data_IF_720520992118
#
_entry.id   IF_720520992118
#
_cell.length_a   1.000
_cell.length_b   1.000
_cell.length_c   1.000
_cell.angle_alpha   90.00
_cell.angle_beta   90.00
_cell.angle_gamma   90.00
#
_symmetry.space_group_name_H-M   'P 1'
#
loop_
_entity.id
_entity.type
_entity.pdbx_description
1 polymer ?
#
# COMPACT_ATOMS: atom_id res chain seq x y z
N UNK A 1 5.88 1.26 -10.69
CA UNK A 1 7.86 0.98 -10.55
C UNK A 1 8.58 1.90 -10.10
N UNK A 2 8.91 2.11 -8.90
CA UNK A 2 9.59 2.61 -8.31
C UNK A 2 11.03 2.88 -9.08
N UNK A 3 10.87 3.93 -10.71
CA UNK A 3 12.06 4.44 -10.90
C UNK A 3 12.90 5.06 -10.03
N UNK A 4 13.90 5.02 -9.45
CA UNK A 4 15.10 5.03 -8.47
C UNK A 4 15.52 6.38 -9.70
N UNK A 5 15.18 7.53 -9.31
CA UNK A 5 16.28 8.66 -9.01
C UNK A 5 17.01 8.74 -8.01
N UNK A 6 18.57 8.47 -8.04
CA UNK A 6 19.46 8.60 -7.11
C UNK A 6 19.76 10.11 -6.62
N UNK A 7 19.18 10.52 -5.62
CA UNK A 7 19.77 12.07 -5.26
C UNK A 7 20.57 12.04 -3.95
N UNK A 8 21.63 13.08 -4.27
CA UNK A 8 22.77 12.49 -3.41
C UNK A 8 22.65 13.30 -2.20
N UNK A 9 23.50 12.96 -1.23
CA UNK A 9 23.44 13.69 -0.12
C UNK A 9 24.21 12.97 1.03
N UNK A 10 25.40 13.71 1.91
CA UNK A 10 26.40 13.65 2.46
C UNK A 10 25.70 11.96 3.48
N UNK A 11 26.74 11.71 4.22
CA UNK A 11 26.74 10.98 5.41
C UNK A 11 26.21 11.14 6.83
N UNK A 12 24.98 11.63 6.92
CA UNK A 12 23.82 12.08 7.93
C UNK A 12 22.95 12.24 7.27
N UNK A 13 21.72 11.58 7.99
CA UNK A 13 20.38 11.97 7.27
C UNK A 13 19.97 13.20 6.82
N UNK A 14 19.73 13.04 5.60
CA UNK A 14 19.62 13.92 4.49
C UNK A 14 18.40 14.69 4.99
N UNK A 15 17.31 14.71 5.92
CA UNK A 15 16.93 15.40 7.18
C UNK A 15 17.57 16.58 7.87
N UNK A 16 18.48 15.87 8.32
CA UNK A 16 19.59 16.93 9.40
C UNK A 16 19.72 17.94 8.91
N UNK A 17 21.15 17.58 7.43
CA UNK A 17 21.65 18.19 6.68
C UNK A 17 21.39 19.68 6.26
N UNK A 18 20.15 19.07 5.96
CA UNK A 18 19.02 20.58 4.99
C UNK A 18 18.09 21.37 6.16
N UNK A 19 18.64 20.72 7.39
CA UNK A 19 17.77 21.54 8.82
C UNK A 19 16.47 21.36 8.68
N UNK A 20 15.66 20.87 7.34
CA UNK A 20 14.12 20.50 7.48
C UNK A 20 13.31 19.49 8.66
N UNK A 21 12.50 20.11 9.27
CA UNK A 21 11.76 19.98 9.99
C UNK A 21 10.82 18.62 9.28
N UNK A 22 10.38 17.71 10.14
CA UNK A 22 9.03 16.92 9.70
C UNK A 22 8.11 16.25 10.13
N UNK A 23 6.99 15.92 9.89
CA UNK A 23 5.81 15.46 10.78
C UNK A 23 5.85 14.08 10.84
N UNK A 24 6.28 13.49 12.18
CA UNK A 24 6.12 11.59 12.33
C UNK A 24 4.81 11.41 11.51
N UNK A 25 5.23 9.89 11.13
CA UNK A 25 3.78 9.52 11.06
C UNK A 25 4.24 7.81 10.68
N UNK A 26 3.28 7.22 10.39
CA UNK A 26 3.42 5.66 10.08
C UNK A 26 2.94 5.45 8.54
N UNK A 27 4.13 4.56 8.02
CA UNK A 27 4.15 4.14 6.72
C UNK A 27 3.35 2.55 6.68
N UNK A 28 2.41 1.95 5.84
CA UNK A 28 2.03 0.41 5.94
C UNK A 28 2.73 0.32 4.15
N UNK A 29 4.22 -0.51 4.75
CA UNK A 29 4.54 -1.07 3.18
C UNK A 29 4.17 -2.45 2.87
N UNK A 30 3.72 -2.21 1.87
CA UNK A 30 3.39 -3.64 1.09
C UNK A 30 4.51 -4.12 0.15
N UNK A 31 4.93 -5.49 0.56
CA UNK A 31 5.91 -5.79 -0.26
C UNK A 31 5.36 -6.90 -1.00
N UNK A 32 6.12 -8.08 -1.89
CA UNK A 32 5.59 -9.20 -2.14
C UNK A 32 5.30 -10.30 -1.22
N UNK A 33 5.80 -10.37 0.20
CA UNK A 33 5.42 -11.34 1.39
C UNK A 33 4.85 -10.58 2.44
N UNK A 34 4.13 -9.67 2.03
CA UNK A 34 3.14 -9.01 3.00
C UNK A 34 3.09 -7.64 3.35
N UNK A 35 2.32 -6.87 4.27
CA UNK A 35 2.11 -5.73 4.75
C UNK A 35 2.84 -5.62 6.42
N UNK A 36 3.96 -4.52 6.31
CA UNK A 36 4.46 -3.94 7.75
C UNK A 36 4.09 -2.68 7.97
N UNK A 37 3.90 -2.43 9.33
CA UNK A 37 3.96 -0.89 9.34
C UNK A 37 5.26 -0.11 10.31
N UNK A 38 5.59 0.88 9.32
CA UNK A 38 7.07 1.29 10.13
C UNK A 38 7.30 2.78 10.10
N UNK A 39 7.71 3.18 10.90
CA UNK A 39 7.95 4.60 11.33
C UNK A 39 8.79 5.15 10.16
N UNK A 40 8.28 6.92 9.96
CA UNK A 40 8.85 7.53 8.70
C UNK A 40 8.44 8.73 9.55
N UNK A 41 9.16 9.97 8.53
CA UNK A 41 8.57 11.32 9.16
C UNK A 41 8.22 11.88 7.29
N UNK A 42 7.27 12.87 7.25
CA UNK A 42 6.71 13.69 6.14
C UNK A 42 7.88 14.50 5.88
N UNK A 43 8.23 15.10 4.81
CA UNK A 43 9.04 16.22 4.43
C UNK A 43 8.47 16.76 3.14
N UNK A 44 7.62 18.10 3.75
CA UNK A 44 7.87 19.44 2.04
C UNK A 44 7.94 19.73 1.67
N UNK A 45 7.81 20.89 0.81
CA UNK A 45 8.69 22.12 0.13
C UNK A 45 9.58 21.38 -0.18
N UNK A 46 10.55 20.64 -0.63
CA UNK A 46 11.73 20.38 -1.30
C UNK A 46 12.23 20.77 -2.67
N UNK A 47 13.03 21.13 -3.20
CA UNK A 47 13.27 21.15 -4.19
C UNK A 47 14.50 20.75 -4.29
N UNK A 48 14.03 19.57 -5.78
CA UNK A 48 15.57 18.74 -6.38
C UNK A 48 16.00 19.23 -7.69
N UNK A 49 17.20 19.54 -7.89
CA UNK A 49 17.71 19.95 -9.07
C UNK A 49 18.36 19.29 -9.64
N UNK A 50 19.54 19.68 -10.58
CA UNK A 50 20.10 18.72 -11.41
C UNK A 50 21.84 19.59 -10.47
N UNK A 51 22.59 19.01 -11.31
CA UNK A 51 24.41 19.54 -10.53
C UNK A 51 24.55 20.95 -10.81
N UNK A 52 23.93 21.64 -11.79
CA UNK A 52 24.19 22.69 -12.78
C UNK A 52 23.13 23.94 -11.84
N UNK A 53 22.22 23.68 -10.84
CA UNK A 53 21.11 23.97 -10.62
C UNK A 53 20.19 24.95 -11.41
N UNK A 54 20.37 24.49 -12.72
CA UNK A 54 19.19 24.28 -14.39
C UNK A 54 17.73 23.99 -13.97
N UNK A 55 17.40 22.99 -13.33
CA UNK A 55 16.52 22.53 -13.49
C UNK A 55 15.34 21.65 -12.50
N UNK A 56 14.41 22.99 -11.74
CA UNK A 56 14.43 23.14 -9.93
C UNK A 56 13.00 21.97 -10.72
N UNK A 57 13.08 20.97 -9.79
CA UNK A 57 11.27 20.70 -9.41
C UNK A 57 11.20 20.46 -8.10
N UNK A 58 9.63 21.04 -8.14
CA UNK A 58 9.35 21.03 -6.60
C UNK A 58 8.83 19.22 -6.29
N UNK A 59 9.40 18.77 -5.49
CA UNK A 59 8.50 17.43 -4.29
C UNK A 59 7.96 17.62 -3.16
N UNK A 60 6.50 18.21 -3.54
CA UNK A 60 5.47 18.57 -3.05
C UNK A 60 5.44 17.55 -1.41
N UNK A 61 5.93 16.36 -1.67
CA UNK A 61 5.26 15.24 -0.17
C UNK A 61 6.79 13.94 -0.44
N UNK A 62 7.75 14.03 0.43
CA UNK A 62 8.76 13.18 0.89
C UNK A 62 8.41 12.11 1.91
N UNK A 63 8.91 10.89 2.09
CA UNK A 63 8.87 10.03 3.44
C UNK A 63 10.37 10.13 3.60
N UNK A 64 10.93 9.81 4.96
CA UNK A 64 12.20 9.30 5.29
C UNK A 64 12.30 7.89 5.69
N UNK A 65 13.46 7.55 5.75
CA UNK A 65 13.81 5.71 6.00
C UNK A 65 15.46 6.50 6.57
N UNK A 66 15.35 5.36 7.16
CA UNK A 66 16.39 5.62 8.35
C UNK A 66 17.61 4.64 6.95
N UNK A 67 17.11 3.79 6.46
CA UNK A 67 17.87 3.17 4.98
C UNK A 67 17.38 3.10 4.45
N UNK A 68 18.26 3.27 3.15
CA UNK A 68 17.56 2.40 1.65
C UNK A 68 18.29 1.28 1.20
N UNK A 69 17.54 0.20 1.07
CA UNK A 69 18.21 -0.94 0.64
C UNK A 69 18.72 -0.96 -0.80
N UNK A 70 20.23 0.09 -1.15
CA UNK A 70 20.42 0.02 -2.51
C UNK A 70 22.31 -1.04 -2.14
N UNK A 71 22.55 -1.55 -3.08
CA UNK A 71 24.17 -1.83 -3.12
C UNK A 71 24.49 -0.79 -4.35
N UNK A 72 25.94 -0.60 -4.19
CA UNK A 72 26.97 0.14 -4.94
C UNK A 72 27.07 0.02 -6.29
N UNK A 73 26.81 -1.56 -6.37
CA UNK A 73 26.82 -2.22 -7.53
C UNK A 73 25.10 -1.57 -8.60
N UNK A 74 24.48 -1.15 -7.98
CA UNK A 74 23.37 -0.60 -8.84
C UNK A 74 23.55 0.43 -9.30
N UNK A 75 24.33 1.28 -8.69
CA UNK A 75 24.51 2.58 -9.34
C UNK A 75 25.72 2.80 -10.48
N UNK A 76 24.56 3.57 -11.42
CA UNK A 76 25.58 3.50 -13.03
C UNK A 76 26.84 4.40 -12.58
N UNK A 77 28.04 3.91 -12.96
CA UNK A 77 29.15 4.96 -13.34
C UNK A 77 29.60 4.48 -14.29
N UNK A 78 30.54 5.67 -14.85
CA UNK A 78 31.07 5.39 -16.51
C UNK A 78 31.61 4.53 -17.34
N UNK A 79 32.73 3.62 -15.73
CA UNK A 79 33.24 2.88 -16.51
C UNK A 79 32.48 1.63 -16.49
N UNK A 80 31.60 1.58 -15.97
CA UNK A 80 30.26 0.27 -15.68
C UNK A 80 29.69 0.32 -16.93
N UNK A 81 28.86 1.72 -17.90
CA UNK A 81 28.10 1.80 -18.41
C UNK A 81 28.92 1.89 -20.27
N UNK A 82 30.40 2.08 -20.18
CA UNK A 82 30.91 1.79 -21.38
C UNK A 82 30.98 0.27 -21.77
N UNK A 83 30.53 -0.05 -21.13
CA UNK A 83 30.72 -1.84 -21.67
C UNK A 83 29.42 -2.10 -22.82
N UNK A 84 28.22 -1.25 -22.84
CA UNK A 84 27.35 -0.89 -23.71
C UNK A 84 27.38 -0.08 -24.86
N UNK A 85 27.90 -0.83 -26.08
CA UNK A 85 28.25 0.08 -27.15
C UNK A 85 27.09 1.27 -27.50
N UNK A 86 25.81 0.86 -27.81
CA UNK A 86 24.94 2.10 -27.82
C UNK A 86 24.83 3.32 -26.43
N UNK A 87 25.82 2.82 -25.28
CA UNK A 87 25.88 3.99 -24.22
C UNK A 87 26.75 4.69 -24.30
N UNK A 88 27.97 4.43 -24.82
CA UNK A 88 29.22 4.97 -24.87
C UNK A 88 29.17 6.89 -24.88
N UNK A 89 28.06 7.35 -25.30
CA UNK A 89 28.04 8.70 -25.27
C UNK A 89 27.63 9.15 -23.78
N UNK A 90 26.50 8.07 -23.40
CA UNK A 90 26.11 8.39 -22.11
C UNK A 90 26.88 8.34 -21.01
N UNK A 91 27.74 7.44 -21.20
CA UNK A 91 28.73 7.40 -20.12
C UNK A 91 29.64 8.11 -19.52
N UNK A 92 30.20 9.00 -20.93
CA UNK A 92 30.35 10.83 -20.52
C UNK A 92 29.40 11.24 -20.00
N UNK A 93 28.31 11.29 -19.48
CA UNK A 93 27.09 12.23 -19.25
C UNK A 93 26.71 11.33 -17.98
N UNK A 94 27.35 10.56 -17.81
CA UNK A 94 26.93 9.76 -16.14
C UNK A 94 28.30 10.55 -15.21
N UNK A 95 28.27 11.41 -13.92
CA UNK A 95 28.84 11.42 -13.01
C UNK A 95 30.00 10.53 -12.38
N UNK A 96 31.25 10.62 -12.11
CA UNK A 96 32.07 9.36 -11.24
C UNK A 96 31.70 9.68 -10.13
N UNK A 97 31.76 8.34 -9.64
CA UNK A 97 31.04 7.47 -8.06
C UNK A 97 31.86 8.38 -7.27
N UNK A 98 31.40 8.74 -6.05
CA UNK A 98 31.63 9.61 -5.21
C UNK A 98 31.73 8.55 -3.66
N UNK A 99 32.45 7.62 -3.37
CA UNK A 99 32.36 7.09 -2.12
C UNK A 99 31.43 7.51 -0.97
N UNK A 100 31.92 9.60 -0.62
CA UNK A 100 31.50 9.99 0.63
C UNK A 100 29.85 10.22 0.61
N UNK A 101 29.44 10.00 -0.58
CA UNK A 101 28.18 10.71 -1.60
C UNK A 101 27.00 9.57 -0.96
N UNK A 102 26.03 9.75 -0.03
CA UNK A 102 24.96 8.37 0.35
C UNK A 102 23.63 8.88 -0.24
N UNK A 103 22.78 7.78 -0.73
CA UNK A 103 21.88 8.32 -1.13
C UNK A 103 21.10 8.39 0.12
N UNK A 104 20.23 9.94 -0.31
CA UNK A 104 19.68 10.14 0.81
C UNK A 104 17.92 10.64 0.47
N UNK A 105 17.40 10.25 -0.41
CA UNK A 105 16.11 9.87 -0.94
C UNK A 105 15.85 9.72 -1.96
N UNK A 106 15.01 8.72 -1.52
CA UNK A 106 14.56 8.33 -3.30
C UNK A 106 13.34 9.33 -3.65
N UNK A 107 13.25 9.54 -5.13
CA UNK A 107 11.80 10.34 -5.97
C UNK A 107 10.99 8.82 -6.55
N UNK A 108 10.18 9.18 -5.79
CA UNK A 108 9.39 7.92 -6.85
C UNK A 108 7.89 8.27 -7.60
N UNK A 109 6.86 7.43 -7.66
CA UNK A 109 6.19 7.82 -8.83
C UNK A 109 4.80 8.62 -8.36
N UNK A 110 5.36 9.45 -6.84
CA UNK A 110 4.77 10.70 -6.67
C UNK A 110 4.98 12.11 -7.09
N UNK A 111 6.39 11.89 -7.65
CA UNK A 111 6.76 12.95 -8.48
C UNK A 111 6.78 13.22 -9.55
N UNK A 112 5.69 12.87 -11.20
CA UNK A 112 5.95 12.52 -12.06
C UNK A 112 6.65 13.41 -12.79
N UNK A 113 6.63 14.51 -12.45
CA UNK A 113 7.75 16.16 -13.33
C UNK A 113 9.19 15.40 -13.42
N UNK A 114 9.45 14.65 -12.13
CA UNK A 114 10.81 14.41 -12.14
C UNK A 114 11.54 13.09 -12.96
N UNK A 115 10.66 12.27 -12.89
CA UNK A 115 10.36 11.00 -13.63
C UNK A 115 9.83 11.07 -15.46
N UNK A 116 9.59 11.79 -15.63
CA UNK A 116 8.96 12.69 -17.22
C UNK A 116 10.48 12.13 -18.31
N UNK A 117 10.40 11.42 -18.83
CA UNK A 117 11.51 10.72 -19.89
C UNK A 117 11.56 11.75 -20.96
N UNK A 118 12.79 12.67 -20.75
CA UNK A 118 12.85 13.67 -22.21
C UNK A 118 13.35 13.31 -23.26
N UNK A 119 14.69 12.11 -23.11
CA UNK A 119 15.17 11.85 -23.96
C UNK A 119 14.65 9.97 -23.69
N UNK A 120 15.19 9.52 -24.60
CA UNK A 120 15.24 7.55 -24.46
C UNK A 120 16.47 7.23 -25.54
N UNK A 121 17.44 6.59 -24.65
CA UNK A 121 17.96 5.56 -25.90
C UNK A 121 18.06 4.51 -25.26
N UNK A 122 17.29 3.54 -26.39
CA UNK A 122 16.91 2.43 -25.98
C UNK A 122 17.75 1.15 -26.38
N UNK A 123 17.48 -0.07 -25.75
CA UNK A 123 18.31 -1.24 -25.51
C UNK A 123 18.39 -1.75 -26.80
N UNK A 124 19.80 -2.42 -26.91
CA UNK A 124 19.49 -3.37 -27.91
C UNK A 124 19.77 -4.41 -27.86
N UNK A 125 18.50 -5.01 -27.14
CA UNK A 125 18.28 -6.31 -26.61
C UNK A 125 18.12 -6.48 -25.61
N UNK A 126 18.40 -7.83 -24.88
CA UNK A 126 18.22 -7.83 -23.01
C UNK A 126 19.64 -6.74 -22.52
N UNK A 127 19.94 -6.04 -23.04
CA UNK A 127 20.90 -4.54 -22.06
C UNK A 127 19.66 -3.75 -21.16
N UNK A 128 20.26 -3.06 -20.53
CA UNK A 128 19.92 -1.94 -20.24
C UNK A 128 19.80 -0.95 -21.29
N UNK A 129 18.65 0.08 -21.20
CA UNK A 129 18.62 1.53 -21.72
C UNK A 129 18.39 2.88 -20.61
N UNK A 130 18.99 4.00 -21.48
CA UNK A 130 19.08 5.21 -20.93
C UNK A 130 17.62 5.97 -21.19
N UNK A 131 17.49 6.42 -20.10
CA UNK A 131 16.40 7.76 -19.95
C UNK A 131 17.09 9.30 -19.55
N UNK A 132 17.23 10.23 -20.09
CA UNK A 132 17.56 11.71 -19.63
C UNK A 132 16.07 12.13 -18.86
N UNK A 133 16.02 12.41 -17.65
CA UNK A 133 15.44 13.05 -16.69
C UNK A 133 15.53 14.41 -16.65
N UNK A 134 15.20 15.56 -15.96
CA UNK A 134 15.23 16.71 -15.65
C UNK A 134 16.78 16.97 -14.75
N UNK A 135 16.56 15.85 -14.14
CA UNK A 135 17.70 15.89 -12.88
C UNK A 135 19.12 15.01 -13.64
N UNK A 136 19.01 14.34 -14.73
CA UNK A 136 20.22 14.08 -15.48
C UNK A 136 19.86 12.60 -15.86
N UNK A 137 21.16 11.74 -16.15
CA UNK A 137 20.93 10.36 -17.18
C UNK A 137 20.49 8.82 -15.97
N UNK A 138 19.94 8.51 -16.30
CA UNK A 138 19.31 7.13 -15.49
C UNK A 138 19.55 5.88 -16.41
N UNK A 139 19.91 4.97 -15.96
CA UNK A 139 19.58 3.41 -16.51
C UNK A 139 18.42 2.33 -16.25
N UNK A 140 17.96 1.71 -16.87
CA UNK A 140 17.00 1.19 -16.65
C UNK A 140 17.32 -0.28 -17.27
N UNK A 141 16.98 -1.59 -16.63
CA UNK A 141 17.53 -2.59 -17.52
C UNK A 141 18.41 -3.34 -16.38
N UNK A 142 19.29 -4.29 -16.78
CA UNK A 142 19.96 -5.29 -15.71
C UNK A 142 21.27 -4.50 -16.45
N UNK A 143 22.12 -4.39 -15.11
CA UNK A 143 23.39 -3.61 -15.54
C UNK A 143 23.99 -4.83 -15.32
N UNK A 144 23.98 -6.26 -14.49
CA UNK A 144 25.09 -7.04 -14.81
C UNK A 144 25.06 -7.79 -16.10
N UNK A 145 26.36 -7.40 -16.77
CA UNK A 145 27.38 -8.61 -17.92
C UNK A 145 27.11 -9.94 -17.75
N UNK A 146 27.13 -10.67 -16.22
CA UNK A 146 27.56 -12.13 -16.24
C UNK A 146 26.89 -12.69 -15.84
N UNK A 147 27.18 -14.05 -16.30
CA UNK A 147 27.10 -15.16 -16.23
C UNK A 147 27.06 -15.99 -14.82
N UNK A 148 27.58 -14.97 -13.69
CA UNK A 148 27.85 -16.13 -12.42
C UNK A 148 26.54 -16.32 -11.35
N UNK A 149 26.50 -17.58 -11.23
CA UNK A 149 25.55 -18.41 -10.69
C UNK A 149 25.36 -18.06 -9.13
N UNK A 150 25.71 -16.75 -8.88
CA UNK A 150 25.52 -16.42 -7.88
C UNK A 150 25.10 -14.81 -7.92
N UNK A 151 24.30 -14.43 -8.34
CA UNK A 151 23.87 -13.08 -8.56
C UNK A 151 22.19 -13.22 -7.70
N UNK A 152 22.52 -12.15 -6.68
CA UNK A 152 21.44 -11.60 -5.86
C UNK A 152 20.08 -11.30 -6.55
N UNK A 153 19.07 -11.69 -7.14
CA UNK A 153 18.22 -11.19 -8.26
C UNK A 153 17.37 -10.72 -6.80
N UNK A 154 17.33 -8.94 -7.10
CA UNK A 154 16.65 -8.44 -6.35
C UNK A 154 15.22 -7.37 -7.14
N UNK A 155 14.28 -7.36 -6.49
CA UNK A 155 13.25 -6.62 -6.79
C UNK A 155 12.61 -5.67 -5.85
N UNK A 156 12.94 -4.12 -6.24
CA UNK A 156 12.20 -3.45 -4.91
C UNK A 156 10.91 -3.02 -5.11
N UNK A 157 10.14 -4.11 -5.48
CA UNK A 157 8.40 -3.27 -5.36
C UNK A 157 7.79 -3.10 -4.04
N UNK A 158 8.08 -2.06 -3.83
CA UNK A 158 7.33 -1.35 -2.12
C UNK A 158 5.81 -0.39 -2.72
N UNK A 159 4.82 -0.86 -1.94
CA UNK A 159 3.39 0.29 -2.19
C UNK A 159 3.90 0.60 -0.41
N UNK A 160 3.49 1.93 -0.32
CA UNK A 160 3.25 3.02 0.17
C UNK A 160 2.04 3.53 0.72
N UNK A 161 1.40 3.16 1.90
CA UNK A 161 -0.05 3.54 2.16
C UNK A 161 0.73 4.50 3.86
N UNK A 162 -0.18 5.85 3.58
CA UNK A 162 -0.11 6.18 5.25
C UNK A 162 -0.82 5.90 5.55
N UNK A 163 -0.56 5.59 7.24
CA UNK A 163 -1.42 5.64 8.09
C UNK A 163 -1.46 6.27 9.25
N UNK A 164 -2.58 7.23 9.32
CA UNK A 164 -3.29 8.10 10.02
C UNK A 164 -3.49 7.51 11.38
N UNK A 165 -2.41 6.70 12.56
CA UNK A 165 -2.75 6.23 13.74
C UNK A 165 -3.41 7.25 14.67
N UNK A 166 -3.68 8.58 13.86
CA UNK A 166 -4.58 9.86 14.44
C UNK A 166 -6.42 9.43 13.94
N UNK A 167 -6.44 8.17 14.07
CA UNK A 167 -8.14 8.32 14.57
C UNK A 167 -8.44 9.32 15.25
N UNK A 168 -8.62 10.01 15.32
CA UNK A 168 -9.50 11.08 15.46
C UNK A 168 -10.81 10.55 14.80
N UNK A 169 -11.58 9.34 14.89
CA UNK A 169 -12.58 9.27 14.49
C UNK A 169 -12.96 10.42 14.02
N UNK A 170 -13.58 10.45 12.69
CA UNK A 170 -14.35 11.91 11.72
C UNK A 170 -15.41 10.68 12.16
N UNK A 171 -15.86 10.84 13.02
CA UNK A 171 -17.27 10.59 13.27
C UNK A 171 -17.82 11.34 12.12
N UNK A 172 -17.95 10.93 11.29
CA UNK A 172 -19.18 11.64 10.05
C UNK A 172 -20.55 11.34 10.89
N UNK A 173 -21.25 12.61 11.13
CA UNK A 173 -22.73 12.47 11.82
C UNK A 173 -23.13 11.93 11.07
N UNK A 174 -23.50 11.84 9.73
CA UNK A 174 -24.18 10.88 8.64
C UNK A 174 -24.02 9.41 8.68
N UNK A 175 -22.64 9.24 9.31
CA UNK A 175 -22.01 7.22 9.61
C UNK A 175 -23.04 6.98 10.67
N UNK A 176 -22.76 8.21 11.69
CA UNK A 176 -23.48 7.33 13.15
C UNK A 176 -24.95 7.67 12.92
N UNK A 177 -25.46 8.99 11.83
CA UNK A 177 -27.03 8.69 11.55
C UNK A 177 -27.25 7.71 11.10
N UNK A 178 -26.60 6.94 9.70
CA UNK A 178 -26.99 5.26 8.98
C UNK A 178 -26.90 4.28 10.07
N UNK A 179 -26.05 4.53 11.20
CA UNK A 179 -25.63 3.43 12.25
C UNK A 179 -27.10 3.66 13.04
N UNK A 180 -27.32 4.46 13.49
CA UNK A 180 -28.86 4.55 14.07
C UNK A 180 -29.87 3.94 13.54
N UNK A 181 -29.73 4.74 12.05
CA UNK A 181 -31.52 4.01 11.30
C UNK A 181 -31.32 2.64 11.18
N UNK A 182 -30.07 1.61 11.44
CA UNK A 182 -29.97 0.50 11.18
C UNK A 182 -30.35 -0.33 12.05
N UNK A 183 -30.51 0.46 13.65
CA UNK A 183 -31.24 -0.22 14.99
C UNK A 183 -32.63 0.34 14.65
N UNK A 184 -33.11 1.24 13.98
CA UNK A 184 -34.54 1.46 14.15
C UNK A 184 -34.89 0.47 12.50
N UNK A 185 -34.45 0.08 11.88
CA UNK A 185 -35.00 -0.77 10.56
C UNK A 185 -35.12 -2.22 11.00
N UNK A 186 -35.82 -2.45 12.00
CA UNK A 186 -35.72 -3.67 11.53
C UNK A 186 -37.17 -4.59 10.40
N UNK A 187 -37.31 -3.47 9.47
CA UNK A 187 -38.62 -3.56 8.65
C UNK A 187 -38.14 -3.12 7.13
N UNK A 188 -36.78 -3.60 6.85
CA UNK A 188 -36.57 -2.83 5.32
C UNK A 188 -36.38 -4.79 5.17
N UNK A 189 -37.20 -4.90 4.21
CA UNK A 189 -37.60 -5.95 2.87
C UNK A 189 -36.52 -5.29 2.20
N UNK A 190 -35.22 -5.79 1.98
CA UNK A 190 -33.98 -5.89 0.73
C UNK A 190 -33.98 -7.29 0.33
N UNK A 191 -33.45 -6.91 -0.90
CA UNK A 191 -33.78 -8.19 -2.08
C UNK A 191 -33.08 -9.60 -1.96
N UNK A 192 -32.02 -9.25 -0.65
CA UNK A 192 -30.94 -10.19 0.17
C UNK A 192 -32.77 -11.03 1.22
N UNK A 193 -32.99 -12.51 0.47
CA UNK A 193 -33.81 -12.89 1.59
C UNK A 193 -32.51 -13.14 2.52
N UNK A 194 -32.58 -12.70 3.82
CA UNK A 194 -32.19 -13.61 4.97
C UNK A 194 -32.63 -14.98 5.27
N UNK A 195 -31.92 -16.22 4.75
CA UNK A 195 -32.10 -17.22 4.53
C UNK A 195 -32.39 -17.73 5.52
N UNK A 196 -33.72 -18.33 5.98
CA UNK A 196 -34.25 -19.03 7.11
C UNK A 196 -33.01 -20.01 7.33
N UNK A 197 -32.57 -20.00 8.69
CA UNK A 197 -31.40 -20.97 9.37
C UNK A 197 -32.45 -22.44 8.88
N UNK A 198 -31.78 -23.68 8.80
CA UNK A 198 -32.76 -24.91 8.82
C UNK A 198 -33.77 -25.01 9.82
N UNK A 199 -33.13 -24.68 10.90
CA UNK A 199 -33.70 -24.68 12.04
C UNK A 199 -35.06 -24.05 12.33
N UNK A 200 -34.87 -22.88 11.74
CA UNK A 200 -35.62 -21.32 11.73
C UNK A 200 -37.06 -22.18 10.58
N UNK A 201 -36.44 -22.85 9.76
CA UNK A 201 -37.62 -23.24 8.37
C UNK A 201 -38.28 -24.43 9.42
N UNK A 202 -37.66 -25.41 9.82
CA UNK A 202 -38.29 -26.28 10.76
C UNK A 202 -39.24 -25.79 12.11
N UNK A 203 -38.83 -24.60 12.30
CA UNK A 203 -39.75 -23.90 13.46
C UNK A 203 -41.12 -23.09 12.65
N UNK A 204 -40.83 -22.77 11.27
CA UNK A 204 -41.86 -22.16 10.89
C UNK A 204 -43.04 -23.08 10.22
N UNK A 205 -42.46 -24.03 9.80
CA UNK A 205 -42.95 -25.37 8.95
C UNK A 205 -44.03 -26.10 10.56
N UNK A 206 -43.62 -26.09 11.29
CA UNK A 206 -44.23 -26.68 12.73
C UNK A 206 -45.29 -26.07 13.03
N UNK A 207 -45.12 -24.45 13.11
CA UNK A 207 -46.25 -22.81 13.86
C UNK A 207 -47.39 -23.58 12.73
N UNK A 208 -46.93 -23.06 11.70
CA UNK A 208 -47.70 -23.38 10.52
C UNK A 208 -49.00 -24.58 10.34
N UNK A 209 -48.52 -25.48 10.57
CA UNK A 209 -48.87 -26.52 10.77
C UNK A 209 -50.01 -26.92 11.80
N UNK A 210 -49.62 -26.36 12.82
CA UNK A 210 -50.06 -26.86 14.13
C UNK A 210 -50.55 -26.17 15.08
N UNK A 211 -50.74 -24.63 14.68
CA UNK A 211 -51.74 -23.53 15.38
C UNK A 211 -53.32 -24.12 14.66
N UNK A 212 -54.09 -24.33 16.45
CA UNK A 212 -55.47 -24.84 16.12
C UNK A 212 -55.87 -23.89 16.96
N UNK A 213 -57.53 -23.22 16.61
CA UNK A 213 -58.42 -22.52 17.44
C UNK A 213 -59.40 -23.25 18.07
N UNK A 214 -59.36 -23.42 19.26
CA UNK A 214 -60.05 -24.46 20.30
C UNK A 214 -60.61 -24.07 21.48
N UNK A 215 -61.93 -23.71 21.36
CA UNK A 215 -62.60 -23.01 21.93
C UNK A 215 -62.53 -21.28 22.26
N UNK A 216 -61.63 -20.59 21.45
CA UNK A 216 -62.08 -19.27 21.21
C UNK A 216 -60.23 -19.24 21.74
N UNK A 217 -59.75 -19.73 22.01
CA UNK A 217 -58.28 -20.24 22.63
C UNK A 217 -57.49 -20.14 21.10
N UNK A 218 -56.18 -19.97 21.03
CA UNK A 218 -55.07 -20.63 20.10
C UNK A 218 -54.12 -21.25 20.53
N UNK A 219 -54.16 -22.80 20.62
CA UNK A 219 -53.25 -23.72 20.71
C UNK A 219 -52.28 -23.62 19.68
N UNK A 220 -51.11 -23.59 19.88
CA UNK A 220 -49.63 -23.63 19.27
C UNK A 220 -48.60 -24.82 20.23
N UNK A 221 -48.05 -25.65 18.50
CA UNK A 221 -47.04 -26.75 19.05
C UNK A 221 -45.70 -25.98 19.68
N UNK A 222 -45.21 -26.63 20.52
CA UNK A 222 -43.75 -26.23 21.01
C UNK A 222 -42.85 -26.52 20.42
N UNK A 223 -41.97 -25.72 19.94
CA UNK A 223 -41.20 -25.86 19.08
C UNK A 223 -39.66 -26.43 19.67
N UNK A 224 -40.04 -27.78 20.44
CA UNK A 224 -38.89 -28.51 20.60
C UNK A 224 -37.74 -28.82 19.78
N UNK A 225 -36.10 -28.66 19.94
CA UNK A 225 -35.33 -29.24 19.05
C UNK A 225 -35.42 -30.67 19.34
N UNK A 226 -35.77 -31.34 20.35
CA UNK A 226 -36.12 -32.63 20.13
C UNK A 226 -37.59 -33.48 20.50
N UNK A 227 -38.33 -34.02 19.60
CA UNK A 227 -39.42 -34.62 19.66
C UNK A 227 -40.30 -34.93 20.53
N UNK A 228 -39.37 -36.00 21.38
CA UNK A 228 -39.13 -36.58 22.36
C UNK A 228 -39.17 -36.21 23.83
N UNK A 229 -38.67 -34.95 23.86
CA UNK A 229 -38.45 -33.86 24.72
C UNK A 229 -39.97 -34.12 25.92
N UNK A 230 -40.20 -34.68 26.87
CA UNK A 230 -40.81 -34.80 28.11
C UNK A 230 -41.09 -33.65 29.41
N UNK A 231 -41.77 -32.79 28.84
CA UNK A 231 -41.44 -31.74 30.06
C UNK A 231 -41.96 -32.11 31.81
N UNK A 232 -41.03 -31.84 32.40
CA UNK A 232 -41.65 -32.36 33.49
C UNK A 232 -43.10 -31.46 33.98
N UNK A 233 -44.04 -32.64 34.77
CA UNK A 233 -44.85 -31.72 34.53
C UNK A 233 -44.82 -31.07 36.28
N UNK A 234 -45.28 -29.55 35.77
CA UNK A 234 -45.14 -28.67 36.85
C UNK A 234 -46.93 -28.43 37.59
N UNK A 235 -47.65 -29.20 38.67
CA UNK A 235 -48.82 -28.47 39.01
C UNK A 235 -48.62 -27.80 39.35
N UNK A 236 -49.51 -26.32 39.10
CA UNK A 236 -49.69 -24.94 39.87
C UNK A 236 -50.95 -25.45 40.26
N UNK A 237 -51.28 -25.59 41.42
CA UNK A 237 -52.28 -25.62 42.11
C UNK A 237 -52.91 -23.81 42.77
N UNK A 238 -53.98 -23.17 42.11
CA UNK A 238 -54.52 -22.58 42.50
C UNK A 238 -55.05 -22.40 43.77
#
# INVERSE_FOLDING_TARGET
MLQMIQCLGKKKNLREQLGVEGQRTKLQLGTMLGRNLVDSTIVEDLVVTDTKDLNPVEITRLYTRTEIPLTDRQIPIPGMVQRWQHLHEIAKLIPEFQPDLEIGLLIGSNCPAALEPLEVVPSRGEGPFAMRLRHGWTLNGPLSISNTSQSDITCHRITVRETNDTVKEVILPEAIGRMFELDFNDHKVGPDERSFSQEEKKFLTKMDNGIRLTKGHYETPLPFRNPEMILPLTEIKY
#
